data_IF_371620391550
#
_entry.id   IF_371620391550
#
_cell.length_a   1.000
_cell.length_b   1.000
_cell.length_c   1.000
_cell.angle_alpha   90.00
_cell.angle_beta   90.00
_cell.angle_gamma   90.00
#
_symmetry.space_group_name_H-M   'P 1'
#
loop_
_entity.id
_entity.type
_entity.pdbx_description
1 polymer ?
#
# COMPACT_ATOMS: atom_id res chain seq x y z
N UNK A 1 6.12 -49.14 -27.00
CA UNK A 1 6.57 -47.78 -26.78
C UNK A 1 6.48 -46.64 -27.94
N UNK A 2 5.55 -45.78 -27.37
CA UNK A 2 5.43 -44.67 -28.27
C UNK A 2 6.16 -43.56 -28.33
N UNK A 3 6.87 -43.31 -29.35
CA UNK A 3 7.04 -41.54 -29.86
C UNK A 3 6.15 -40.67 -30.21
N UNK A 4 5.84 -40.05 -28.83
CA UNK A 4 5.24 -38.87 -29.09
C UNK A 4 6.23 -37.53 -29.35
N UNK A 5 6.34 -36.90 -30.14
CA UNK A 5 7.31 -35.33 -30.30
C UNK A 5 6.51 -34.55 -29.58
N UNK A 6 7.28 -34.38 -29.00
CA UNK A 6 7.08 -32.62 -28.05
C UNK A 6 7.32 -31.95 -28.47
N UNK A 7 7.04 -30.78 -29.12
CA UNK A 7 7.26 -29.46 -29.71
C UNK A 7 7.45 -28.76 -28.61
N UNK A 8 8.65 -28.71 -27.61
CA UNK A 8 8.79 -27.07 -26.94
C UNK A 8 8.98 -25.89 -27.89
N UNK A 9 8.18 -25.14 -27.21
CA UNK A 9 8.10 -23.32 -27.49
C UNK A 9 8.63 -23.28 -26.49
N UNK A 10 10.25 -22.66 -26.41
CA UNK A 10 10.46 -21.35 -25.48
C UNK A 10 9.84 -20.44 -25.79
N UNK A 11 8.80 -19.95 -24.65
CA UNK A 11 8.13 -18.43 -24.82
C UNK A 11 9.38 -17.80 -23.64
N UNK A 12 9.63 -16.95 -24.12
CA UNK A 12 10.52 -16.00 -23.46
C UNK A 12 9.37 -15.43 -21.67
N UNK A 13 10.40 -15.43 -20.90
CA UNK A 13 9.58 -15.23 -19.67
C UNK A 13 9.25 -13.72 -19.21
N UNK A 14 9.51 -13.08 -20.30
CA UNK A 14 8.96 -11.42 -20.47
C UNK A 14 7.41 -11.18 -20.16
N UNK A 15 6.63 -12.52 -20.24
CA UNK A 15 5.43 -12.13 -20.69
C UNK A 15 4.31 -12.73 -19.85
N UNK A 16 4.64 -13.07 -18.48
CA UNK A 16 3.99 -12.60 -17.22
C UNK A 16 4.10 -11.28 -16.30
N UNK A 17 3.43 -10.64 -17.03
CA UNK A 17 2.54 -9.73 -16.22
C UNK A 17 1.43 -10.58 -15.12
N UNK A 18 2.94 -10.36 -14.00
CA UNK A 18 1.89 -10.48 -12.99
C UNK A 18 0.59 -9.41 -12.48
N UNK A 19 -0.50 -9.51 -13.39
CA UNK A 19 -1.83 -9.04 -12.22
C UNK A 19 -1.97 -9.01 -11.30
N UNK A 20 -0.69 -8.40 -10.33
CA UNK A 20 -1.54 -8.45 -9.46
C UNK A 20 -2.61 -7.67 -8.84
N UNK A 21 -3.80 -7.57 -9.15
CA UNK A 21 -5.10 -6.56 -9.14
C UNK A 21 -4.99 -6.16 -7.75
N UNK A 22 -4.68 -5.34 -7.43
CA UNK A 22 -4.54 -3.91 -6.42
C UNK A 22 -5.54 -3.43 -6.94
N UNK A 23 -6.43 -2.89 -5.82
CA UNK A 23 -7.86 -2.08 -6.09
C UNK A 23 -7.40 -0.76 -5.73
N UNK A 24 -7.13 0.02 -6.87
CA UNK A 24 -6.45 1.28 -6.71
C UNK A 24 -7.29 2.69 -6.06
N UNK A 25 -7.28 3.48 -5.46
CA UNK A 25 -8.06 4.63 -5.18
C UNK A 25 -7.23 5.75 -4.79
N UNK A 26 -8.06 6.81 -4.67
CA UNK A 26 -7.80 8.22 -4.08
C UNK A 26 -7.78 8.44 -2.70
N UNK A 27 -6.59 8.99 -1.38
CA UNK A 27 -6.93 9.81 -0.47
C UNK A 27 -6.14 10.94 -0.47
N UNK A 28 -7.14 11.85 0.23
CA UNK A 28 -6.58 12.82 0.45
C UNK A 28 -5.84 13.75 2.11
N UNK A 29 -4.72 14.07 1.83
CA UNK A 29 -4.30 13.67 3.28
C UNK A 29 -3.67 14.88 3.49
N UNK A 30 -3.23 15.55 4.84
CA UNK A 30 -2.95 16.85 5.36
C UNK A 30 -1.58 16.78 5.05
N UNK A 31 -1.35 15.33 5.75
CA UNK A 31 0.83 15.21 5.72
C UNK A 31 0.66 13.78 5.59
N UNK A 32 2.20 13.73 5.11
CA UNK A 32 2.90 12.52 4.80
C UNK A 32 3.13 11.69 6.14
N UNK A 33 2.45 12.17 6.76
CA UNK A 33 2.68 11.69 8.66
C UNK A 33 1.62 9.88 8.33
N UNK A 34 2.49 8.97 8.97
CA UNK A 34 1.86 7.61 9.21
C UNK A 34 1.06 7.27 9.82
N UNK A 35 0.46 8.22 11.21
CA UNK A 35 -1.06 8.42 11.50
C UNK A 35 -2.30 9.22 10.72
N UNK A 36 -1.87 10.11 9.70
CA UNK A 36 -2.55 10.56 8.97
C UNK A 36 -3.43 9.64 7.57
N UNK A 37 -2.28 8.97 6.82
CA UNK A 37 -2.44 8.02 5.95
C UNK A 37 -3.19 6.86 6.78
N UNK A 38 -2.62 6.14 7.74
CA UNK A 38 -3.85 5.20 8.54
C UNK A 38 -4.98 5.78 8.72
N UNK A 39 -5.10 6.87 9.77
CA UNK A 39 -6.47 7.89 9.55
C UNK A 39 -7.04 7.31 8.31
N UNK A 40 -7.27 8.13 7.74
CA UNK A 40 -7.42 8.27 6.17
C UNK A 40 -8.12 6.84 5.86
N UNK A 41 -7.26 5.42 6.15
CA UNK A 41 -7.24 4.20 5.18
C UNK A 41 -8.33 3.76 6.00
N UNK A 42 -8.01 3.52 7.65
CA UNK A 42 -9.27 2.95 8.03
C UNK A 42 -10.24 3.66 8.36
N UNK A 43 -10.72 5.03 8.03
CA UNK A 43 -11.47 5.95 8.32
C UNK A 43 -12.11 5.83 9.83
N UNK A 44 -11.25 6.03 10.42
CA UNK A 44 -11.34 6.41 11.86
C UNK A 44 -10.30 8.04 12.77
N UNK A 45 -11.02 8.22 13.83
CA UNK A 45 -10.26 9.12 14.39
C UNK A 45 -8.64 8.87 14.52
N UNK A 46 -7.70 10.22 14.46
CA UNK A 46 -6.59 10.41 14.56
C UNK A 46 -6.14 10.07 16.37
N UNK A 47 -6.85 9.88 17.07
CA UNK A 47 -6.70 9.35 18.64
C UNK A 47 -6.75 8.08 18.42
N UNK A 48 -8.18 7.17 17.83
CA UNK A 48 -7.63 6.10 17.90
C UNK A 48 -6.50 5.01 16.84
N UNK A 49 -6.04 5.85 15.89
CA UNK A 49 -4.70 5.61 14.76
C UNK A 49 -3.88 5.34 15.80
N UNK A 50 -3.48 6.58 16.76
CA UNK A 50 -2.32 6.28 17.91
C UNK A 50 -2.19 5.21 18.50
N UNK A 51 -3.27 4.93 19.29
CA UNK A 51 -3.55 3.82 20.34
C UNK A 51 -3.33 2.65 19.34
N UNK A 52 -4.08 2.55 18.35
CA UNK A 52 -3.84 1.33 17.10
C UNK A 52 -2.49 1.04 16.96
N UNK A 53 -1.37 2.34 16.71
CA UNK A 53 0.00 2.19 15.97
C UNK A 53 0.56 1.66 17.88
N UNK A 54 0.37 2.05 18.47
CA UNK A 54 1.35 2.11 19.77
C UNK A 54 1.05 0.26 20.02
N UNK A 55 -0.19 -0.43 19.99
CA UNK A 55 -0.47 -1.70 20.03
C UNK A 55 0.24 -2.72 18.72
N UNK A 56 1.39 -1.69 17.98
CA UNK A 56 2.07 -2.84 16.90
C UNK A 56 0.79 -2.72 16.04
N UNK A 57 -0.13 -2.46 15.46
CA UNK A 57 -1.56 -2.70 14.52
C UNK A 57 -1.28 -2.39 13.07
N UNK A 58 0.18 -1.41 13.16
CA UNK A 58 0.62 -0.95 11.84
C UNK A 58 2.41 -1.43 11.44
N UNK A 59 2.29 -2.05 10.64
CA UNK A 59 3.73 -2.10 10.05
C UNK A 59 3.81 -1.61 8.82
N UNK A 60 5.09 -0.79 8.63
CA UNK A 60 6.04 -0.02 7.13
C UNK A 60 7.22 -0.98 6.98
N UNK A 61 7.08 -1.47 5.48
CA UNK A 61 8.05 -1.98 5.03
C UNK A 61 8.42 -3.71 5.73
N UNK A 62 7.34 -4.03 6.17
CA UNK A 62 7.36 -5.35 6.88
C UNK A 62 7.93 -5.21 8.17
N UNK A 63 7.90 -4.01 8.99
CA UNK A 63 8.94 -3.65 10.00
C UNK A 63 7.48 -2.96 10.95
N UNK A 64 7.07 -3.47 12.37
CA UNK A 64 6.07 -2.72 13.38
C UNK A 64 7.00 -1.25 13.28
N UNK A 65 5.81 -0.47 13.19
CA UNK A 65 6.04 0.77 13.10
C UNK A 65 5.18 1.06 14.73
N UNK A 66 5.79 2.21 15.64
CA UNK A 66 5.54 2.48 16.99
C UNK A 66 5.16 3.94 16.95
N UNK A 67 6.13 4.88 15.96
CA UNK A 67 6.12 5.80 15.74
C UNK A 67 5.18 6.77 14.46
N UNK A 68 4.06 7.14 15.18
CA UNK A 68 2.95 7.54 14.79
C UNK A 68 2.78 9.16 13.77
N UNK A 69 4.32 9.72 14.07
CA UNK A 69 4.85 10.73 13.35
C UNK A 69 6.04 10.52 12.33
N UNK A 70 5.89 9.48 12.44
CA UNK A 70 7.03 9.20 10.83
C UNK A 70 6.64 9.93 9.57
N UNK A 71 7.23 9.94 8.88
CA UNK A 71 7.19 10.30 7.51
C UNK A 71 7.08 9.06 6.65
N UNK A 72 6.30 9.24 5.84
CA UNK A 72 6.05 7.90 4.69
C UNK A 72 6.51 8.35 3.62
N UNK A 73 6.78 8.03 2.54
CA UNK A 73 7.73 8.10 1.54
C UNK A 73 6.67 7.41 -0.04
N UNK A 74 6.55 7.66 -0.89
CA UNK A 74 6.05 7.07 -2.09
C UNK A 74 7.00 5.74 -2.10
N UNK A 75 5.94 4.80 -2.76
CA UNK A 75 6.54 3.37 -2.62
C UNK A 75 6.71 2.39 -0.96
N UNK A 76 6.41 3.08 -0.32
CA UNK A 76 6.48 2.50 0.90
C UNK A 76 4.73 1.22 1.08
N UNK A 77 4.97 0.13 1.97
CA UNK A 77 4.14 -0.57 2.07
C UNK A 77 3.52 -0.59 3.26
N UNK A 78 2.52 -0.35 3.59
CA UNK A 78 1.92 -0.41 4.81
C UNK A 78 0.78 -1.49 5.19
N UNK A 79 1.21 -2.36 6.14
CA UNK A 79 0.50 -3.28 6.19
C UNK A 79 -0.65 -3.09 7.66
N UNK A 80 -1.68 -2.63 7.70
CA UNK A 80 -2.78 -2.64 8.48
C UNK A 80 -3.09 -3.84 8.69
N UNK A 81 -2.97 -3.93 10.08
CA UNK A 81 -4.06 -5.59 10.63
C UNK A 81 -5.47 -5.34 10.29
N UNK A 82 -5.70 -6.32 10.30
CA UNK A 82 -7.73 -6.45 10.22
C UNK A 82 -7.79 -5.56 8.29
N UNK A 83 -7.08 -4.79 7.99
CA UNK A 83 -7.44 -3.84 6.84
C UNK A 83 -6.85 -4.14 5.70
N UNK A 84 -5.47 -5.24 5.49
CA UNK A 84 -4.95 -5.43 4.93
C UNK A 84 -3.70 -4.76 4.40
N UNK A 85 -3.03 -4.79 2.89
CA UNK A 85 -1.86 -4.14 2.52
C UNK A 85 -2.14 -2.88 1.66
N UNK A 86 -1.20 -1.98 2.06
CA UNK A 86 -1.63 -0.65 1.11
C UNK A 86 -0.12 -0.41 0.62
N UNK A 87 -0.03 -0.22 -0.43
CA UNK A 87 1.27 0.21 -1.10
C UNK A 87 0.83 2.16 -1.77
N UNK A 88 1.74 3.22 -1.00
CA UNK A 88 1.58 4.31 -1.70
C UNK A 88 2.30 4.38 -2.79
N UNK A 89 1.53 4.52 -3.83
CA UNK A 89 1.93 4.27 -5.00
C UNK A 89 1.87 5.91 -6.14
N UNK A 90 1.48 6.82 -5.70
CA UNK A 90 2.05 7.78 -6.49
C UNK A 90 1.33 9.34 -6.01
N UNK A 91 1.93 10.46 -5.41
CA UNK A 91 1.63 11.92 -5.60
C UNK A 91 0.89 12.86 -6.90
N UNK A 92 -0.26 12.58 -6.58
CA UNK A 92 -1.06 12.91 -8.34
C UNK A 92 -0.86 14.59 -7.86
N UNK A 93 -1.33 15.31 -6.76
CA UNK A 93 -1.31 16.81 -6.69
C UNK A 93 -1.60 17.22 -5.39
N UNK A 94 -1.64 18.77 -5.07
CA UNK A 94 -1.64 19.47 -4.28
C UNK A 94 -3.08 20.23 -4.33
N UNK A 95 -3.88 20.25 -3.35
CA UNK A 95 -5.27 20.86 -3.32
C UNK A 95 -5.14 21.90 -2.84
N UNK A 96 -6.06 22.87 -3.13
CA UNK A 96 -6.03 24.66 -2.84
C UNK A 96 -5.45 24.94 -1.89
N UNK A 97 -6.09 24.06 -0.87
CA UNK A 97 -5.61 24.03 0.79
C UNK A 97 -4.36 23.27 1.16
N UNK A 98 -3.82 23.18 -0.27
CA UNK A 98 -1.99 22.22 0.26
C UNK A 98 -2.67 21.08 0.95
N UNK A 99 -3.26 20.39 0.44
CA UNK A 99 -3.33 18.70 0.80
C UNK A 99 -3.12 17.82 -0.34
N UNK A 100 -2.28 16.72 0.45
CA UNK A 100 -1.44 15.70 -0.61
C UNK A 100 -2.94 14.76 -1.29
N UNK A 101 -3.13 14.82 -2.55
CA UNK A 101 -3.62 13.64 -3.12
C UNK A 101 -3.08 12.77 -3.46
N UNK A 102 -3.15 11.38 -3.27
CA UNK A 102 -2.25 9.94 -3.13
C UNK A 102 -2.93 8.93 -3.83
N UNK A 103 -2.71 8.17 -4.88
CA UNK A 103 -3.20 7.14 -5.24
C UNK A 103 -2.32 5.82 -4.26
N UNK A 104 -3.30 5.54 -4.08
CA UNK A 104 -2.91 4.28 -2.74
C UNK A 104 -3.59 2.50 -3.70
N UNK A 105 -2.79 2.11 -3.75
CA UNK A 105 -3.19 0.12 -4.07
C UNK A 105 -3.31 -0.78 -2.76
N UNK A 106 -4.44 -1.37 -2.83
CA UNK A 106 -4.79 -2.41 -1.97
C UNK A 106 -4.78 -3.68 -2.51
N UNK A 107 -4.12 -4.48 -1.51
CA UNK A 107 -3.93 -5.50 -1.98
C UNK A 107 -4.76 -6.77 -1.22
N UNK A 108 -5.49 -7.46 -1.55
CA UNK A 108 -6.55 -8.30 -1.01
C UNK A 108 -5.73 -9.77 -0.56
#
# INVERSE_FOLDING_TARGET
>A
VGKHSILIKESSISQFEKIDQEDEFEIIISSMRLDVIVASLMKVSRSQVHEYIMQAGVQVNWVIEQNHSRICQIGDVLSIKRHGRFRLKVLKSRTKSERFVIIVGKTV
#
